data_IF_414300446763
#
_entry.id   IF_414300446763
#
_cell.length_a   1.000
_cell.length_b   1.000
_cell.length_c   1.000
_cell.angle_alpha   90.00
_cell.angle_beta   90.00
_cell.angle_gamma   90.00
#
_symmetry.space_group_name_H-M   'P 1'
#
loop_
_entity.id
_entity.type
_entity.pdbx_description
1 polymer ?
#
# COMPACT_ATOMS: atom_id res chain seq x y z
N UNK A 1 -10.85 -2.73 11.99
CA UNK A 1 -10.69 -3.10 10.58
C UNK A 1 -11.63 -2.51 9.76
N UNK A 2 -13.12 -2.72 9.91
CA UNK A 2 -13.82 -2.32 8.99
C UNK A 2 -13.75 -0.46 8.47
N UNK A 3 -13.60 -0.03 9.89
CA UNK A 3 -13.29 1.70 9.62
C UNK A 3 -12.06 2.12 9.25
N UNK A 4 -10.98 1.40 8.98
CA UNK A 4 -10.03 1.91 8.21
C UNK A 4 -10.05 1.19 6.30
N UNK A 5 -10.59 -0.45 6.63
CA UNK A 5 -10.60 -0.56 5.07
C UNK A 5 -11.59 0.77 4.57
N UNK A 6 -12.86 0.87 4.83
CA UNK A 6 -13.81 1.72 4.33
C UNK A 6 -12.81 3.40 4.02
N UNK A 7 -12.40 3.87 5.00
CA UNK A 7 -11.46 5.24 4.98
C UNK A 7 -10.66 4.85 3.32
N UNK A 8 -9.84 3.59 3.47
CA UNK A 8 -9.35 3.43 2.41
C UNK A 8 -9.76 3.45 0.93
N UNK A 9 -11.20 2.85 0.97
CA UNK A 9 -11.97 2.73 0.15
C UNK A 9 -12.79 3.38 -0.36
N UNK A 10 -13.35 4.36 0.53
CA UNK A 10 -13.70 6.03 -0.20
C UNK A 10 -12.21 6.93 -0.80
N UNK A 11 -10.81 6.89 0.09
CA UNK A 11 -9.86 7.27 -0.95
C UNK A 11 -9.86 6.87 -2.28
N UNK A 12 -9.59 5.75 -2.31
CA UNK A 12 -9.78 4.74 -3.75
C UNK A 12 -11.15 5.25 -4.84
N UNK A 13 -11.91 5.66 -3.81
CA UNK A 13 -13.34 6.43 -5.04
C UNK A 13 -13.12 7.90 -5.04
N UNK A 14 -12.62 8.62 -4.36
CA UNK A 14 -11.96 10.05 -4.50
C UNK A 14 -11.01 10.25 -5.77
N UNK A 15 -9.68 9.14 -5.43
CA UNK A 15 -8.46 8.63 -7.21
C UNK A 15 -9.03 8.14 -8.07
N UNK A 16 -10.36 7.74 -8.17
CA UNK A 16 -11.18 7.46 -9.23
C UNK A 16 -11.93 8.58 -9.81
N UNK A 17 -12.39 9.33 -9.25
CA UNK A 17 -13.23 10.52 -9.69
C UNK A 17 -12.71 11.51 -9.87
N UNK A 18 -10.86 11.10 -10.29
CA UNK A 18 -10.38 12.61 -10.71
C UNK A 18 -10.24 12.87 -12.14
N UNK A 19 -10.92 12.33 -13.01
CA UNK A 19 -11.10 13.10 -14.44
C UNK A 19 -12.78 13.51 -14.44
N UNK A 20 -13.51 13.18 -13.47
CA UNK A 20 -14.93 13.62 -13.46
C UNK A 20 -15.32 15.06 -12.26
N UNK A 21 -14.00 15.38 -11.74
CA UNK A 21 -14.25 16.01 -10.85
C UNK A 21 -12.75 16.69 -10.34
N UNK A 22 -12.64 17.96 -10.48
CA UNK A 22 -11.41 19.05 -10.52
C UNK A 22 -11.76 19.74 -9.07
N UNK A 23 -11.68 19.19 -8.37
CA UNK A 23 -12.03 20.46 -6.65
C UNK A 23 -11.03 20.34 -5.91
N UNK A 24 -10.49 21.02 -5.27
CA UNK A 24 -9.36 21.31 -4.68
C UNK A 24 -10.26 20.68 -2.71
N UNK A 25 -11.22 20.44 -2.68
CA UNK A 25 -11.93 20.09 -1.77
C UNK A 25 -11.86 18.42 -2.00
N UNK A 26 -11.85 17.96 -2.77
CA UNK A 26 -11.66 16.09 -3.34
C UNK A 26 -10.15 16.12 -3.00
N UNK A 27 -9.30 16.88 -2.72
CA UNK A 27 -8.09 16.39 -2.24
C UNK A 27 -7.92 17.00 -0.59
N UNK A 28 -8.65 17.35 0.07
CA UNK A 28 -8.19 17.29 1.22
C UNK A 28 -9.58 16.54 1.65
N UNK A 29 -10.41 15.99 0.78
CA UNK A 29 -11.45 14.71 1.26
C UNK A 29 -10.35 13.26 1.49
N UNK A 30 -9.24 13.35 0.27
CA UNK A 30 -9.00 12.08 0.24
C UNK A 30 -7.62 11.89 1.27
N UNK A 31 -6.79 13.01 1.36
CA UNK A 31 -6.13 13.25 2.28
C UNK A 31 -6.58 12.86 3.84
N UNK A 32 -7.97 13.48 3.79
CA UNK A 32 -8.16 13.28 5.43
C UNK A 32 -8.80 12.13 5.35
N UNK A 33 -9.39 11.15 4.38
CA UNK A 33 -9.66 9.92 4.79
C UNK A 33 -8.16 8.79 4.97
N UNK A 34 -7.24 9.25 3.55
CA UNK A 34 -6.08 8.24 3.54
C UNK A 34 -5.59 8.33 5.14
N UNK A 35 -5.41 9.47 5.49
CA UNK A 35 -5.09 9.70 6.96
C UNK A 35 -5.85 8.95 7.92
N UNK A 36 -7.33 9.52 8.10
CA UNK A 36 -7.88 8.96 9.54
C UNK A 36 -7.76 7.41 9.32
N UNK A 37 -7.34 6.97 8.22
CA UNK A 37 -7.84 5.28 7.51
C UNK A 37 -6.24 4.93 7.90
N UNK A 38 -5.03 5.46 7.85
CA UNK A 38 -3.95 5.34 8.37
C UNK A 38 -4.12 5.07 10.04
N UNK A 39 -4.54 5.96 10.71
CA UNK A 39 -4.12 6.40 12.39
C UNK A 39 -5.26 5.41 12.70
N UNK A 40 -6.19 4.78 12.40
CA UNK A 40 -7.37 3.80 12.50
C UNK A 40 -6.67 2.66 12.64
N UNK A 41 -5.72 2.18 11.46
CA UNK A 41 -4.79 0.98 11.39
C UNK A 41 -3.90 0.93 12.27
N UNK A 42 -2.99 2.30 12.77
CA UNK A 42 -2.13 2.13 13.68
C UNK A 42 -2.85 2.13 14.57
N UNK A 43 -3.57 2.38 15.36
CA UNK A 43 -4.52 2.29 16.58
C UNK A 43 -4.81 0.76 16.39
N UNK A 44 -5.33 0.02 15.46
CA UNK A 44 -5.64 -1.16 15.62
C UNK A 44 -4.61 -2.09 15.81
N UNK A 45 -2.82 -1.81 15.27
CA UNK A 45 -2.01 -2.68 15.38
C UNK A 45 -1.24 -2.64 16.50
N UNK A 46 -1.36 -1.02 16.93
CA UNK A 46 -0.97 -1.06 18.28
C UNK A 46 -1.94 -1.90 19.54
N UNK A 47 -3.35 -1.54 19.33
CA UNK A 47 -3.81 -2.51 20.38
C UNK A 47 -3.63 -4.00 20.54
N UNK A 48 -3.71 -4.20 19.24
CA UNK A 48 -3.06 -6.03 19.03
C UNK A 48 -1.71 -6.10 19.53
N UNK A 49 -1.20 -5.30 19.17
CA UNK A 49 0.42 -6.00 19.90
C UNK A 49 0.46 -5.48 21.21
N UNK A 50 -0.52 -4.61 21.99
CA UNK A 50 -0.23 -5.22 23.48
C UNK A 50 -1.24 -5.85 24.57
N UNK A 51 -2.30 -6.51 23.00
CA UNK A 51 -2.66 -7.20 24.15
C UNK A 51 -2.98 -8.78 23.37
N UNK A 52 -1.39 -8.98 22.91
CA UNK A 52 -1.49 -10.28 22.20
C UNK A 52 -0.80 -11.02 23.82
N UNK A 53 -1.15 -12.37 23.58
CA UNK A 53 -1.21 -13.35 24.65
C UNK A 53 0.72 -14.30 24.89
N UNK A 54 1.15 -13.81 23.76
CA UNK A 54 2.43 -14.09 23.19
C UNK A 54 3.21 -13.65 22.14
N UNK A 55 4.05 -13.29 21.77
CA UNK A 55 5.14 -12.24 21.02
C UNK A 55 3.57 -12.14 19.72
N UNK A 56 3.85 -10.30 19.93
CA UNK A 56 2.80 -9.59 19.26
C UNK A 56 3.55 -9.42 17.30
N UNK A 57 2.42 -9.57 16.98
CA UNK A 57 1.99 -9.30 15.71
C UNK A 57 2.74 -10.73 14.70
N UNK A 58 2.60 -12.02 15.41
CA UNK A 58 3.34 -12.79 15.00
C UNK A 58 2.53 -14.28 14.08
N UNK A 59 1.09 -13.62 14.13
CA UNK A 59 0.28 -14.52 13.23
C UNK A 59 0.51 -14.00 11.07
N UNK A 60 -0.24 -14.75 10.95
CA UNK A 60 0.01 -14.34 9.17
C UNK A 60 -1.13 -13.52 9.11
N UNK A 61 -2.51 -13.40 10.10
CA UNK A 61 -3.22 -12.22 9.58
C UNK A 61 -2.27 -10.94 10.03
N UNK A 62 -1.30 -10.52 10.79
CA UNK A 62 -0.79 -9.38 11.67
C UNK A 62 -0.16 -8.97 10.24
N UNK A 63 0.57 -10.10 9.55
CA UNK A 63 1.69 -9.89 8.39
C UNK A 63 1.15 -9.48 7.24
N UNK A 64 0.15 -9.78 6.72
CA UNK A 64 -1.30 -9.16 6.05
C UNK A 64 -1.22 -7.85 6.02
N UNK A 65 -1.62 -7.59 7.61
CA UNK A 65 -2.20 -5.68 7.99
C UNK A 65 -0.57 -5.11 8.10
N UNK A 66 0.64 -5.73 8.41
CA UNK A 66 1.96 -5.10 8.48
C UNK A 66 2.09 -4.46 6.84
N UNK A 67 2.10 -5.21 6.40
CA UNK A 67 2.24 -4.62 4.78
C UNK A 67 1.22 -4.11 4.41
N UNK A 68 0.08 -3.88 4.42
CA UNK A 68 -1.64 -3.52 4.19
C UNK A 68 -1.17 -1.84 4.72
N UNK A 69 -0.43 -1.95 5.91
CA UNK A 69 -0.23 -0.25 6.65
C UNK A 69 0.75 0.22 6.08
N UNK A 70 2.03 -0.13 5.75
CA UNK A 70 3.42 0.38 4.97
C UNK A 70 2.81 0.68 3.96
N UNK A 71 1.99 0.02 3.16
CA UNK A 71 1.59 0.63 1.70
C UNK A 71 1.44 1.46 1.71
N UNK A 72 -0.28 1.85 2.57
CA UNK A 72 -1.42 2.74 2.55
C UNK A 72 -0.16 3.91 3.62
N UNK A 73 1.23 3.90 4.34
CA UNK A 73 1.69 5.08 4.95
C UNK A 73 2.49 5.33 3.58
N UNK A 74 3.23 4.38 2.67
CA UNK A 74 3.98 4.74 1.26
C UNK A 74 2.85 5.60 0.60
N UNK A 75 1.50 5.28 0.18
CA UNK A 75 0.69 5.75 -0.56
C UNK A 75 0.16 7.60 -0.01
N UNK A 76 0.21 7.13 1.43
CA UNK A 76 0.14 9.08 2.07
C UNK A 76 1.36 9.72 1.73
N UNK A 77 2.13 9.14 2.26
CA UNK A 77 3.25 9.71 1.60
C UNK A 77 3.71 10.25 0.19
N UNK A 78 3.44 9.41 -0.85
CA UNK A 78 3.23 9.51 -2.61
C UNK A 78 2.64 11.01 -3.00
N UNK A 79 0.48 10.60 -1.76
CA UNK A 79 0.07 11.41 -2.38
C UNK A 79 0.22 13.21 -1.99
N UNK A 80 1.01 12.86 -0.60
CA UNK A 80 1.05 14.86 -0.21
C UNK A 80 2.55 15.39 -1.09
N UNK A 81 3.34 14.55 -1.18
CA UNK A 81 4.37 14.75 -1.85
C UNK A 81 4.09 15.16 -3.40
N UNK A 82 3.57 14.17 -4.08
CA UNK A 82 2.83 14.40 -5.72
C UNK A 82 1.84 14.25 -5.91
N UNK A 83 0.67 15.40 -5.47
CA UNK A 83 -0.43 15.26 -5.48
C UNK A 83 -1.36 14.94 -6.91
N UNK A 84 -0.23 15.22 -7.88
CA UNK A 84 -0.67 15.31 -9.49
C UNK A 84 -0.80 13.97 -10.02
N UNK A 85 -0.18 12.90 -9.45
CA UNK A 85 0.38 11.44 -9.78
C UNK A 85 -1.09 10.15 -9.32
N UNK A 86 -1.69 9.94 -10.19
CA UNK A 86 -2.30 8.90 -9.46
C UNK A 86 -2.34 7.84 -8.69
N UNK A 87 -1.43 7.78 -7.81
CA UNK A 87 -0.95 6.60 -7.45
C UNK A 87 -1.56 5.49 -6.42
N UNK A 88 -2.39 5.97 -5.44
CA UNK A 88 -3.76 5.89 -5.11
C UNK A 88 -4.46 4.58 -5.99
N UNK A 89 -4.65 4.82 -7.25
CA UNK A 89 -5.73 4.27 -7.80
C UNK A 89 -4.85 2.96 -8.29
N UNK A 90 -3.61 2.76 -8.07
CA UNK A 90 -2.64 1.20 -7.90
C UNK A 90 -2.12 1.14 -6.64
N UNK A 91 -2.14 1.67 -5.45
CA UNK A 91 -1.79 1.13 -4.54
C UNK A 91 -2.77 0.84 -3.56
N UNK A 92 -3.91 1.25 -3.51
CA UNK A 92 -4.92 1.35 -2.76
C UNK A 92 -5.92 0.30 -3.05
N UNK A 93 -5.78 -0.48 -4.24
CA UNK A 93 -6.64 -1.95 -4.42
C UNK A 93 -5.61 -3.16 -3.94
N UNK A 94 -4.04 -2.90 -4.10
CA UNK A 94 -3.30 -3.86 -3.04
C UNK A 94 -3.35 -3.62 -1.64
N UNK A 95 -3.74 -2.52 -1.20
CA UNK A 95 -3.76 -2.13 0.15
C UNK A 95 -5.07 -2.59 0.64
N UNK A 96 -6.28 -2.80 -0.32
CA UNK A 96 -7.67 -3.56 0.11
C UNK A 96 -7.38 -4.71 -0.06
N UNK A 97 -6.49 -5.46 -0.97
CA UNK A 97 -6.85 -6.73 -1.35
C UNK A 97 -5.90 -7.65 -0.24
N UNK A 98 -5.11 -6.89 0.52
CA UNK A 98 -3.94 -7.37 1.92
C UNK A 98 -4.89 -7.23 3.22
N UNK A 99 -5.45 -6.30 2.94
CA UNK A 99 -6.99 -6.23 4.28
C UNK A 99 -7.59 -7.53 3.91
N UNK A 100 -7.98 -7.85 3.10
CA UNK A 100 -9.12 -8.40 2.31
C UNK A 100 -8.31 -9.81 2.57
N UNK A 101 -6.87 -10.45 2.42
CA UNK A 101 -6.58 -11.75 2.82
C UNK A 101 -6.01 -11.71 3.98
N UNK A 102 -5.97 -10.51 4.93
CA UNK A 102 -5.76 -10.50 6.26
C UNK A 102 -7.24 -11.28 6.69
N UNK A 103 -8.30 -11.07 6.34
CA UNK A 103 -9.42 -11.70 7.10
C UNK A 103 -9.97 -13.11 6.87
N UNK A 104 -9.39 -13.62 6.04
CA UNK A 104 -9.41 -15.60 5.46
C UNK A 104 -8.11 -15.61 6.15
N UNK A 105 -7.21 -15.48 6.85
CA UNK A 105 -5.66 -15.53 7.35
C UNK A 105 -5.52 -15.96 8.45
N UNK A 106 -4.78 -16.83 8.98
CA UNK A 106 -5.12 -17.60 10.51
C UNK A 106 -4.68 -16.74 11.03
N UNK A 107 -5.43 -16.68 12.47
CA UNK A 107 -4.80 -15.42 13.46
C UNK A 107 -4.32 -15.97 14.59
N UNK A 108 -3.61 -18.04 14.18
CA UNK A 108 -2.76 -18.37 15.38
C UNK A 108 -1.36 -17.89 15.66
N UNK A 109 -0.53 -17.61 16.21
CA UNK A 109 0.76 -17.35 16.53
C UNK A 109 1.65 -18.41 15.78
N UNK A 110 2.77 -18.25 15.15
CA UNK A 110 3.39 -18.95 14.24
C UNK A 110 3.79 -20.15 15.43
N UNK A 111 4.57 -21.53 15.82
CA UNK A 111 4.84 -22.05 16.32
C UNK A 111 6.47 -21.35 17.02
N UNK A 112 6.70 -20.76 18.36
CA UNK A 112 8.04 -20.16 18.81
C UNK A 112 8.75 -20.98 19.54
N UNK A 113 9.85 -21.33 19.15
CA UNK A 113 10.76 -21.85 20.35
C UNK A 113 11.54 -20.79 20.65
N UNK A 114 12.41 -20.23 21.97
CA UNK A 114 13.36 -18.83 22.31
C UNK A 114 14.09 -19.09 21.11
N UNK A 115 14.81 -20.08 20.16
CA UNK A 115 15.61 -19.39 19.33
C UNK A 115 15.07 -19.21 17.95
N UNK A 116 13.70 -18.98 17.42
CA UNK A 116 13.24 -19.02 16.39
C UNK A 116 12.63 -17.55 17.00
N UNK A 117 12.06 -17.15 17.81
CA UNK A 117 11.72 -16.16 18.08
C UNK A 117 12.60 -14.37 17.33
N UNK A 118 13.76 -14.31 18.07
CA UNK A 118 14.70 -13.20 17.59
C UNK A 118 15.20 -13.85 15.75
N UNK A 119 15.16 -14.80 15.45
CA UNK A 119 15.69 -15.26 13.63
C UNK A 119 14.27 -14.75 13.03
N UNK A 120 13.36 -15.43 13.65
CA UNK A 120 12.06 -15.76 12.83
C UNK A 120 11.17 -14.10 12.74
N UNK A 121 11.62 -12.91 13.71
CA UNK A 121 11.47 -11.66 13.72
C UNK A 121 12.28 -11.09 12.60
N UNK A 122 13.66 -11.36 12.59
CA UNK A 122 14.61 -10.91 11.91
C UNK A 122 14.12 -11.35 10.46
N UNK A 123 13.97 -12.36 10.41
CA UNK A 123 13.85 -13.00 8.79
C UNK A 123 12.60 -12.76 8.24
N UNK A 124 11.43 -12.58 9.14
CA UNK A 124 10.50 -11.66 8.89
C UNK A 124 10.18 -10.57 8.37
N UNK A 125 11.04 -9.54 9.38
CA UNK A 125 10.95 -8.01 9.15
C UNK A 125 11.46 -7.50 7.64
N UNK A 126 12.82 -8.60 7.53
CA UNK A 126 13.44 -8.31 6.23
C UNK A 126 12.08 -9.06 4.84
N UNK A 127 11.81 -10.26 5.32
CA UNK A 127 10.88 -10.74 4.13
C UNK A 127 9.67 -9.53 4.05
N UNK A 128 9.11 -8.94 4.69
CA UNK A 128 7.80 -7.52 4.72
C UNK A 128 8.40 -6.43 4.06
N UNK A 129 9.46 -6.56 4.45
CA UNK A 129 10.23 -5.12 3.85
C UNK A 129 10.24 -5.24 2.25
N UNK A 130 11.17 -6.66 1.49
CA UNK A 130 10.96 -7.29 0.29
C UNK A 130 9.78 -7.36 -0.06
N UNK A 131 9.36 -8.17 0.06
CA UNK A 131 7.53 -7.98 -0.14
C UNK A 131 6.35 -6.39 -0.88
N UNK A 132 6.74 -5.69 0.68
CA UNK A 132 6.46 -4.39 0.13
C UNK A 132 7.20 -3.53 -0.84
N UNK A 133 8.75 -3.49 -0.83
CA UNK A 133 9.43 -3.19 -1.90
C UNK A 133 8.97 -3.62 -3.53
N UNK A 134 8.76 -5.25 -3.28
CA UNK A 134 8.16 -5.66 -4.86
C UNK A 134 6.85 -5.17 -5.25
N UNK A 135 6.11 -5.24 -4.28
CA UNK A 135 4.81 -4.62 -4.62
C UNK A 135 4.73 -3.35 -5.08
N UNK A 136 5.68 -2.39 -4.71
CA UNK A 136 5.49 -0.79 -5.25
C UNK A 136 6.02 -0.95 -6.36
N UNK A 137 7.38 -1.99 -7.17
CA UNK A 137 8.03 -2.09 -8.15
C UNK A 137 6.86 -2.14 -9.04
N UNK A 138 6.07 -3.58 -8.44
CA UNK A 138 5.07 -3.79 -9.86
C UNK A 138 3.55 -2.62 -9.68
N UNK A 139 3.44 -2.21 -8.89
CA UNK A 139 2.99 -1.12 -9.09
C UNK A 139 3.18 -0.04 -9.97
N UNK A 140 5.04 0.11 -10.03
CA UNK A 140 5.17 0.95 -11.01
C UNK A 140 5.64 1.11 -12.15
N UNK A 141 5.87 -0.59 -12.12
CA UNK A 141 6.06 -1.34 -13.36
C UNK A 141 4.82 -1.22 -14.53
N UNK A 142 3.18 -1.41 -13.68
CA UNK A 142 1.81 -1.46 -14.02
C UNK A 142 1.84 -0.44 -14.99
N UNK A 143 2.29 0.94 -13.55
CA UNK A 143 1.67 1.88 -14.70
C UNK A 143 2.68 2.88 -15.87
N UNK A 144 3.93 1.90 -15.96
CA UNK A 144 4.99 1.96 -16.46
C UNK A 144 4.10 1.13 -17.86
N UNK A 145 3.73 -0.02 -17.74
CA UNK A 145 3.14 -0.64 -18.99
C UNK A 145 1.78 0.13 -19.58
N UNK A 146 1.15 0.68 -18.71
CA UNK A 146 0.22 1.32 -19.03
C UNK A 146 0.20 2.52 -20.06
N UNK A 147 1.38 3.16 -19.36
CA UNK A 147 1.87 4.19 -20.39
C UNK A 147 2.63 4.14 -21.58
N UNK A 148 3.05 3.39 -21.40
CA UNK A 148 3.69 2.75 -22.92
C UNK A 148 2.89 2.13 -23.93
N UNK A 149 2.61 0.96 -23.45
CA UNK A 149 0.98 1.11 -24.46
C UNK A 149 -0.03 2.45 -24.97
N UNK A 150 -0.33 3.21 -24.41
CA UNK A 150 -0.87 4.01 -24.76
C UNK A 150 0.01 5.28 -26.03
N UNK A 151 1.01 5.15 -25.75
CA UNK A 151 2.12 5.80 -26.39
C UNK A 151 2.26 5.04 -27.64
N UNK A 152 2.84 4.33 -27.55
CA UNK A 152 2.87 3.19 -28.55
C UNK A 152 1.88 2.89 -29.92
N UNK A 153 0.21 3.26 -29.54
CA UNK A 153 -1.26 3.78 -29.87
C UNK A 153 -1.35 5.02 -30.36
N UNK A 154 -0.29 5.91 -29.69
CA UNK A 154 -0.83 7.39 -30.16
C UNK A 154 -2.00 7.53 -29.71
N UNK A 155 -2.22 6.97 -28.38
CA UNK A 155 -3.96 7.30 -27.63
C UNK A 155 -3.73 8.71 -26.68
N UNK A 156 -4.61 9.63 -26.55
CA UNK A 156 -4.15 10.57 -25.98
C UNK A 156 -3.79 10.59 -24.20
N UNK A 157 -3.72 11.54 -23.83
CA UNK A 157 -3.02 11.65 -22.37
C UNK A 157 -4.31 11.43 -21.60
N UNK A 158 -4.71 10.47 -19.96
CA UNK A 158 -5.91 9.85 -19.71
C UNK A 158 -5.73 11.33 -18.77
N UNK A 159 -7.36 11.64 -19.47
CA UNK A 159 -8.10 13.02 -18.94
C UNK A 159 -7.44 12.71 -17.74
N UNK A 160 -7.11 13.98 -16.80
CA UNK A 160 -7.19 14.14 -15.23
C UNK A 160 -5.88 13.61 -14.39
N UNK A 161 -4.82 12.79 -15.25
CA UNK A 161 -4.18 11.94 -14.43
C UNK A 161 -2.90 12.16 -15.11
N UNK A 162 -1.88 13.16 -14.33
CA UNK A 162 -0.76 13.22 -14.77
C UNK A 162 0.33 12.07 -14.56
N UNK A 163 0.84 11.37 -15.54
CA UNK A 163 1.29 9.52 -15.14
C UNK A 163 3.11 10.45 -14.78
N UNK A 164 3.61 9.85 -14.10
CA UNK A 164 5.14 10.34 -13.59
C UNK A 164 5.58 9.95 -15.46
N UNK A 165 7.16 10.13 -15.62
CA UNK A 165 7.83 10.16 -16.95
C UNK A 165 8.15 8.75 -16.93
N UNK A 166 7.94 8.20 -18.12
CA UNK A 166 8.86 6.71 -18.18
C UNK A 166 9.92 5.79 -17.98
N UNK A 167 10.82 7.14 -18.46
CA UNK A 167 12.25 7.06 -17.52
C UNK A 167 12.06 7.40 -15.73
N UNK A 168 11.36 7.81 -14.83
CA UNK A 168 11.16 7.72 -13.40
C UNK A 168 10.35 6.29 -13.01
N UNK A 169 9.74 5.72 -13.85
CA UNK A 169 9.32 4.69 -13.51
C UNK A 169 9.68 3.31 -14.06
N UNK A 170 10.52 3.54 -15.11
CA UNK A 170 11.90 2.50 -15.35
C UNK A 170 12.82 2.50 -14.61
N UNK A 171 13.23 3.59 -13.74
CA UNK A 171 14.20 3.51 -12.32
C UNK A 171 13.80 3.15 -11.28
N UNK A 172 12.53 3.42 -11.25
CA UNK A 172 12.14 2.20 -9.89
C UNK A 172 11.69 1.05 -10.12
N UNK A 173 11.16 0.83 -10.96
CA UNK A 173 10.86 -0.64 -11.39
C UNK A 173 12.37 -1.62 -11.57
N UNK A 174 13.15 -0.95 -12.21
CA UNK A 174 14.15 -1.31 -12.33
C UNK A 174 15.80 -1.34 -10.67
N UNK A 175 14.94 -0.50 -10.06
CA UNK A 175 16.07 -0.44 -8.66
C UNK A 175 15.07 -1.53 -7.61
N UNK A 176 13.97 -1.45 -7.85
CA UNK A 176 13.03 -2.39 -6.50
C UNK A 176 13.92 -3.71 -6.09
N UNK A 177 13.99 -4.75 -7.10
CA UNK A 177 14.49 -6.00 -6.96
C UNK A 177 15.72 -5.97 -6.58
N UNK A 178 17.26 -5.10 -6.52
CA UNK A 178 18.04 -4.43 -6.40
C UNK A 178 18.23 -4.45 -4.60
N UNK A 179 16.95 -3.89 -4.40
CA UNK A 179 16.82 -3.74 -2.90
C UNK A 179 15.99 -4.47 -2.09
N UNK A 180 14.95 -5.58 -2.78
CA UNK A 180 14.59 -6.63 -2.46
C UNK A 180 15.65 -8.10 -2.08
N UNK A 181 16.32 -8.26 -2.57
CA UNK A 181 17.38 -8.99 -2.75
C UNK A 181 18.20 -8.87 -1.34
#
# INVERSE_FOLDING_TARGET
IVCFAASYAVALGCEASRPAFRSAFRGFVLIGFAAAGLAAHTLFLGWRALNASSVPLSSPFDWYLLAAWLLAAGYLYFTITNPRTPVGLFMLPVVLALVAAAQVSSRAAFPQSPATQVWGAIHGGFNLAASVTVAIGAVAGLMWLIQADRLARKRAPLAGFRMPSLERLARITARTPAIAA
#
